data_IF_821854850434
#
_entry.id   IF_821854850434
#
_cell.length_a   1.000
_cell.length_b   1.000
_cell.length_c   1.000
_cell.angle_alpha   90.00
_cell.angle_beta   90.00
_cell.angle_gamma   90.00
#
_symmetry.space_group_name_H-M   'P 1'
#
loop_
_entity.id
_entity.type
_entity.pdbx_description
1 polymer ?
#
# COMPACT_ATOMS: atom_id res chain seq x y z
N UNK A 1 -38.34 4.67 -0.26
CA UNK A 1 -39.23 5.61 0.83
C UNK A 1 -38.32 6.81 0.19
N UNK A 2 -39.53 8.10 -0.02
CA UNK A 2 -38.49 9.50 -0.18
C UNK A 2 -37.52 9.66 0.58
N UNK A 3 -36.66 9.88 0.21
CA UNK A 3 -35.28 11.24 0.50
C UNK A 3 -36.02 12.11 1.87
N UNK A 4 -37.17 11.68 2.82
CA UNK A 4 -37.10 12.70 3.71
C UNK A 4 -36.15 13.09 4.38
N UNK A 5 -36.27 14.62 4.27
CA UNK A 5 -34.98 15.36 4.87
C UNK A 5 -34.31 14.48 6.27
N UNK A 6 -33.23 14.36 6.02
CA UNK A 6 -32.26 13.81 6.91
C UNK A 6 -32.15 14.80 7.95
N UNK A 7 -32.89 14.82 9.30
CA UNK A 7 -31.80 15.55 10.30
C UNK A 7 -30.60 16.77 10.24
N UNK A 8 -31.17 17.79 9.83
CA UNK A 8 -29.57 18.79 9.57
C UNK A 8 -28.66 18.48 10.55
N UNK A 9 -28.99 17.97 12.07
CA UNK A 9 -27.93 17.65 12.82
C UNK A 9 -27.25 16.16 12.27
N UNK A 10 -27.82 14.99 12.25
CA UNK A 10 -27.28 14.13 11.33
C UNK A 10 -26.65 14.46 10.14
N UNK A 11 -26.84 15.17 9.48
CA UNK A 11 -26.07 15.76 8.17
C UNK A 11 -24.96 16.24 8.59
N UNK A 12 -24.78 17.39 9.74
CA UNK A 12 -23.47 18.38 9.98
C UNK A 12 -22.18 16.82 10.73
N UNK A 13 -23.47 16.23 11.42
CA UNK A 13 -22.13 14.71 11.93
C UNK A 13 -21.70 14.26 10.92
N UNK A 14 -22.15 13.71 10.19
CA UNK A 14 -22.28 12.61 8.57
C UNK A 14 -21.07 13.04 7.88
N UNK A 15 -20.81 15.00 8.19
CA UNK A 15 -20.00 15.21 7.08
C UNK A 15 -18.96 15.27 8.17
N UNK A 16 -18.53 15.75 9.06
CA UNK A 16 -17.53 15.83 10.45
C UNK A 16 -17.06 14.71 10.02
N UNK A 17 -17.32 13.73 10.29
CA UNK A 17 -16.99 11.77 10.32
C UNK A 17 -16.19 12.08 9.09
N UNK A 18 -17.03 12.73 7.81
CA UNK A 18 -16.41 12.30 6.35
C UNK A 18 -14.94 13.03 6.06
N UNK A 19 -15.16 14.16 6.62
CA UNK A 19 -13.62 15.21 7.01
C UNK A 19 -12.81 14.72 7.44
N UNK A 20 -12.67 13.75 8.48
CA UNK A 20 -12.16 12.99 8.97
C UNK A 20 -11.49 11.87 8.38
N UNK A 21 -12.69 10.96 7.99
CA UNK A 21 -12.02 10.18 6.70
C UNK A 21 -11.18 10.83 5.54
N UNK A 22 -11.13 11.68 5.10
CA UNK A 22 -10.52 12.44 3.86
C UNK A 22 -9.39 12.86 4.55
N UNK A 23 -9.47 13.10 5.28
CA UNK A 23 -7.76 13.72 6.19
C UNK A 23 -6.91 12.35 6.25
N UNK A 24 -7.74 11.35 6.96
CA UNK A 24 -6.92 9.91 7.06
C UNK A 24 -6.45 9.55 5.58
N UNK A 25 -7.95 9.67 4.42
CA UNK A 25 -6.80 9.17 3.45
C UNK A 25 -5.69 9.93 2.72
N UNK A 26 -6.03 11.12 2.51
CA UNK A 26 -4.30 11.95 2.43
C UNK A 26 -3.38 11.19 3.23
N UNK A 27 -3.22 11.09 4.41
CA UNK A 27 -2.36 10.37 4.99
C UNK A 27 -2.09 9.26 4.58
N UNK A 28 -2.78 8.20 4.19
CA UNK A 28 -2.65 6.87 3.69
C UNK A 28 -2.22 7.21 2.27
N UNK A 29 -2.65 8.06 1.90
CA UNK A 29 -1.95 8.09 -0.02
C UNK A 29 -0.45 8.76 0.14
N UNK A 30 -0.17 9.44 1.14
CA UNK A 30 1.47 10.41 1.14
C UNK A 30 2.08 8.94 1.86
N UNK A 31 1.78 8.35 3.00
CA UNK A 31 2.89 7.61 3.73
C UNK A 31 3.15 6.20 2.35
N UNK A 32 1.67 5.68 1.95
CA UNK A 32 2.20 4.54 0.63
C UNK A 32 3.10 5.44 -1.02
N UNK A 33 3.28 6.60 -0.81
CA UNK A 33 3.77 7.35 -1.57
C UNK A 33 5.52 7.27 -1.69
N UNK A 34 5.15 7.85 -0.49
CA UNK A 34 6.91 7.11 0.43
C UNK A 34 7.65 5.86 0.12
N UNK A 35 6.37 4.92 0.74
CA UNK A 35 6.97 3.67 0.60
C UNK A 35 7.12 3.36 -0.70
N UNK A 36 6.66 3.88 -1.31
CA UNK A 36 6.57 3.40 -2.87
C UNK A 36 8.04 3.59 -3.57
N UNK A 37 8.62 4.98 -2.94
CA UNK A 37 9.93 5.66 -3.31
C UNK A 37 10.69 4.43 -2.48
N UNK A 38 10.98 4.45 -1.54
CA UNK A 38 11.65 3.46 -1.09
C UNK A 38 11.61 1.99 -1.78
N UNK A 39 10.81 1.24 -2.06
CA UNK A 39 10.42 0.34 -2.77
C UNK A 39 11.00 0.20 -4.41
N UNK A 40 11.20 1.50 -4.86
CA UNK A 40 11.89 1.53 -6.60
C UNK A 40 13.49 2.00 -5.96
N UNK A 41 13.81 1.92 -4.96
CA UNK A 41 15.11 2.45 -5.08
C UNK A 41 15.77 0.76 -4.09
N UNK A 42 15.17 0.07 -3.46
CA UNK A 42 14.77 -1.57 -3.51
C UNK A 42 15.37 -2.19 -4.80
N UNK A 43 14.15 -1.91 -5.90
CA UNK A 43 14.40 -2.47 -7.33
C UNK A 43 15.51 -1.66 -8.15
N UNK A 44 16.06 -0.94 -7.66
CA UNK A 44 17.36 -0.20 -8.43
C UNK A 44 18.59 -1.15 -7.91
N UNK A 45 18.60 -1.38 -6.75
CA UNK A 45 19.06 -1.93 -5.85
C UNK A 45 19.21 -3.46 -6.30
N UNK A 46 18.56 -4.54 -6.65
CA UNK A 46 17.94 -5.38 -7.04
C UNK A 46 18.32 -5.61 -8.27
N UNK A 47 18.42 -4.55 -9.50
CA UNK A 47 18.62 -5.16 -10.85
C UNK A 47 20.25 -5.08 -11.10
N UNK A 48 20.36 -3.95 -10.12
CA UNK A 48 22.12 -3.37 -10.19
C UNK A 48 23.15 -4.97 -10.06
N UNK A 49 22.14 -5.50 -9.37
CA UNK A 49 23.15 -7.11 -8.61
C UNK A 49 22.21 -8.13 -8.91
N UNK A 50 21.86 -7.95 -10.31
CA UNK A 50 20.86 -9.98 -10.84
C UNK A 50 19.85 -10.06 -9.48
N UNK A 51 19.29 -9.51 -8.63
CA UNK A 51 18.31 -9.82 -7.46
C UNK A 51 17.19 -10.07 -8.37
N UNK A 52 16.56 -11.28 -7.73
CA UNK A 52 14.91 -11.29 -8.03
C UNK A 52 14.15 -10.47 -7.67
N UNK A 53 13.32 -10.12 -8.12
CA UNK A 53 11.93 -8.94 -8.13
C UNK A 53 11.54 -9.36 -6.96
N UNK A 54 11.20 -10.56 -7.09
CA UNK A 54 9.98 -11.33 -5.88
C UNK A 54 11.44 -11.64 -4.23
N UNK A 55 10.81 -11.63 -3.28
CA UNK A 55 11.74 -12.50 -2.14
C UNK A 55 10.67 -12.95 -1.04
N UNK A 56 10.28 -14.47 -1.75
CA UNK A 56 9.35 -14.94 -0.99
C UNK A 56 9.49 -14.83 0.70
N UNK A 57 10.77 -15.50 1.57
CA UNK A 57 10.72 -15.16 2.54
C UNK A 57 10.51 -13.65 3.07
N UNK A 58 11.08 -12.62 2.50
CA UNK A 58 10.78 -11.52 3.08
C UNK A 58 9.08 -11.42 3.22
N UNK A 59 8.24 -11.65 2.05
CA UNK A 59 7.07 -11.22 2.05
C UNK A 59 6.07 -11.78 3.18
N UNK A 60 7.01 -13.08 3.08
CA UNK A 60 6.18 -14.04 4.43
C UNK A 60 6.51 -13.29 5.68
N UNK A 61 7.26 -12.81 6.07
CA UNK A 61 7.81 -12.11 6.83
C UNK A 61 6.84 -10.55 7.70
N UNK A 62 6.80 -9.95 6.11
CA UNK A 62 5.81 -8.81 6.09
C UNK A 62 4.38 -9.22 6.32
N UNK A 63 4.17 -9.92 6.17
CA UNK A 63 2.35 -10.66 5.98
C UNK A 63 2.72 -10.81 7.82
N UNK A 64 3.43 -11.45 8.58
CA UNK A 64 3.34 -12.03 9.64
C UNK A 64 3.44 -10.87 10.81
N UNK A 65 4.18 -10.08 10.32
CA UNK A 65 4.30 -8.63 11.12
C UNK A 65 3.17 -7.47 11.04
N UNK A 66 2.50 -7.87 9.88
CA UNK A 66 1.58 -6.65 9.71
C UNK A 66 0.20 -7.71 10.20
N UNK A 67 0.06 -8.81 10.15
CA UNK A 67 -1.07 -8.97 10.95
C UNK A 67 -1.15 -9.53 12.35
N UNK A 68 -0.04 -9.27 13.06
CA UNK A 68 0.36 -8.80 14.67
C UNK A 68 -0.15 -7.15 14.93
N UNK A 69 0.51 -6.34 13.97
CA UNK A 69 -0.30 -5.13 13.81
C UNK A 69 -1.33 -4.98 13.63
N UNK A 70 -2.00 -5.10 12.82
CA UNK A 70 -3.42 -5.12 12.67
C UNK A 70 -4.07 -5.52 14.01
N UNK A 71 -3.86 -6.35 14.43
CA UNK A 71 -4.38 -7.30 15.55
C UNK A 71 -4.35 -6.28 16.76
N UNK A 72 -3.31 -5.35 17.13
CA UNK A 72 -2.87 -4.55 18.26
C UNK A 72 -3.53 -3.14 17.58
N UNK A 73 -4.06 -2.89 16.50
CA UNK A 73 -5.00 -1.76 15.84
C UNK A 73 -6.29 -2.13 16.04
N UNK A 74 -6.86 -2.98 16.55
CA UNK A 74 -8.00 -3.43 16.58
C UNK A 74 -8.74 -3.34 14.47
N UNK A 75 -8.06 -3.85 14.07
CA UNK A 75 -8.37 -4.13 12.36
C UNK A 75 -8.12 -5.55 12.37
N UNK A 76 -9.16 -5.82 11.00
CA UNK A 76 -9.03 -7.32 10.92
C UNK A 76 -7.56 -7.33 10.17
N UNK A 77 -6.92 -8.76 10.36
CA UNK A 77 -6.03 -8.86 10.34
C UNK A 77 -5.74 -9.31 8.71
N UNK A 78 -7.00 -10.42 8.29
CA UNK A 78 -7.40 -10.76 7.07
C UNK A 78 -7.34 -9.70 5.96
N UNK A 79 -8.24 -8.41 6.12
CA UNK A 79 -8.67 -7.49 5.64
C UNK A 79 -6.70 -6.43 5.94
N UNK A 80 -5.82 -6.43 6.44
CA UNK A 80 -4.57 -6.11 6.68
C UNK A 80 -3.61 -6.62 5.41
N UNK A 81 -3.91 -8.28 5.37
CA UNK A 81 -3.37 -9.21 4.74
C UNK A 81 -3.54 -8.87 3.09
N UNK A 82 -4.82 -8.71 2.76
CA UNK A 82 -5.44 -8.39 1.43
C UNK A 82 -5.14 -7.05 1.46
N UNK A 83 -4.67 -5.98 1.56
CA UNK A 83 -4.34 -5.05 1.69
C UNK A 83 -2.57 -5.19 0.77
N UNK A 84 -1.76 -5.68 2.36
CA UNK A 84 -0.06 -5.96 1.76
C UNK A 84 0.11 -6.64 0.79
N UNK A 85 -0.80 -7.66 0.03
CA UNK A 85 -0.64 -8.63 -1.18
C UNK A 85 -1.12 -8.00 -2.15
N UNK A 86 -1.60 -7.20 -2.12
CA UNK A 86 -1.62 -5.88 -3.56
C UNK A 86 -0.63 -5.11 -3.50
N UNK A 87 -0.19 -4.53 -2.61
CA UNK A 87 1.01 -3.52 -2.21
C UNK A 87 2.09 -4.12 -3.11
N UNK A 88 2.06 -6.00 -2.25
CA UNK A 88 3.62 -6.33 -2.75
C UNK A 88 3.63 -6.82 -4.44
N UNK A 89 2.41 -6.86 -4.89
CA UNK A 89 2.47 -7.18 -5.81
C UNK A 89 2.63 -6.17 -6.98
N UNK A 90 1.87 -4.98 -6.54
CA UNK A 90 2.44 -3.88 -6.75
C UNK A 90 4.12 -3.40 -7.10
N UNK A 91 4.83 -3.33 -6.53
CA UNK A 91 6.24 -3.70 -6.04
C UNK A 91 6.79 -4.76 -6.92
N UNK A 92 6.55 -5.99 -6.87
CA UNK A 92 7.05 -6.77 -7.89
C UNK A 92 7.05 -6.21 -9.34
N UNK A 93 6.14 -6.13 -9.94
CA UNK A 93 5.84 -5.60 -11.19
C UNK A 93 6.59 -4.42 -11.20
N UNK A 94 6.71 -3.08 -10.76
CA UNK A 94 7.59 -2.05 -10.53
C UNK A 94 9.20 -2.62 -10.47
N UNK A 95 9.82 -3.57 -9.67
CA UNK A 95 10.79 -4.13 -10.02
C UNK A 95 11.43 -5.27 -10.78
N UNK A 96 10.43 -6.00 -11.79
CA UNK A 96 10.21 -6.73 -13.04
C UNK A 96 10.55 -5.59 -14.00
N UNK A 97 9.65 -4.11 -14.32
CA UNK A 97 10.35 -3.27 -15.14
C UNK A 97 11.36 -2.50 -14.85
N UNK A 98 11.90 -2.41 -13.82
CA UNK A 98 13.33 -1.98 -13.40
C UNK A 98 14.91 -2.67 -13.92
N UNK A 99 14.48 -3.91 -13.50
CA UNK A 99 15.14 -4.78 -14.07
C UNK A 99 15.63 -4.64 -15.63
N UNK A 100 13.90 -5.01 -16.45
CA UNK A 100 14.08 -5.22 -17.84
C UNK A 100 15.04 -3.53 -18.50
N UNK A 101 14.86 -2.89 -17.50
CA UNK A 101 14.93 -0.96 -18.43
C UNK A 101 16.54 -1.05 -17.69
N UNK A 102 17.36 -1.47 -17.04
CA UNK A 102 18.46 -1.72 -16.62
C UNK A 102 19.23 -2.50 -17.91
N UNK A 103 18.84 -3.90 -18.11
CA UNK A 103 18.94 -4.49 -18.91
C UNK A 103 19.20 -3.83 -20.19
N UNK A 104 18.23 -3.43 -20.54
CA UNK A 104 18.26 -2.75 -22.11
C UNK A 104 19.65 -1.44 -21.97
N UNK A 105 19.58 -0.82 -20.51
CA UNK A 105 20.46 0.02 -21.11
C UNK A 105 22.21 -0.46 -21.07
N UNK A 106 22.15 -2.03 -20.23
CA UNK A 106 23.34 -2.34 -20.55
C UNK A 106 23.66 -3.16 -21.49
N UNK A 107 23.02 -3.64 -22.51
CA UNK A 107 22.73 -3.54 -23.84
C UNK A 107 23.15 -3.08 -25.21
N UNK A 108 23.40 -1.56 -24.58
CA UNK A 108 24.05 -0.74 -26.04
C UNK A 108 25.06 0.20 -25.40
#
# INVERSE_FOLDING_TARGET
MSTSEIDPSVRAELNRLRESIDNIDAAVVHMLAERFKATQQVGRLKADHRLPPADPARETRQIARLRQLAQSANLDPAFAEKLLNFIIAEVIRHHERIAEETENASGT
#
